data_IF_764180655657
#
_entry.id   IF_764180655657
#
_cell.length_a   1.000
_cell.length_b   1.000
_cell.length_c   1.000
_cell.angle_alpha   90.00
_cell.angle_beta   90.00
_cell.angle_gamma   90.00
#
_symmetry.space_group_name_H-M   'P 1'
#
loop_
_entity.id
_entity.type
_entity.pdbx_description
1 polymer ?
#
# COMPACT_ATOMS: atom_id res chain seq x y z
N UNK A 1 -10.40 -44.33 -13.30
CA UNK A 1 -10.30 -42.86 -13.48
C UNK A 1 -9.24 -43.05 -12.38
N UNK A 2 -7.94 -42.62 -12.69
CA UNK A 2 -6.75 -43.15 -10.86
C UNK A 2 -7.22 -41.89 -10.18
N UNK A 3 -7.92 -42.22 -8.88
CA UNK A 3 -8.39 -41.31 -7.78
C UNK A 3 -7.01 -41.19 -7.37
N UNK A 4 -6.51 -40.41 -6.97
CA UNK A 4 -5.15 -39.58 -6.19
C UNK A 4 -5.45 -40.02 -5.18
N UNK A 5 -4.26 -40.99 -4.48
CA UNK A 5 -4.27 -41.74 -2.92
C UNK A 5 -4.85 -40.70 -1.81
N UNK A 6 -5.60 -40.25 -1.44
CA UNK A 6 -6.32 -39.18 -0.60
C UNK A 6 -6.23 -40.09 0.27
N UNK A 7 -5.77 -39.01 1.56
CA UNK A 7 -5.41 -39.48 2.68
C UNK A 7 -6.73 -39.52 4.01
N UNK A 8 -6.94 -40.42 4.54
CA UNK A 8 -8.57 -40.39 5.22
C UNK A 8 -8.07 -40.48 6.48
N UNK A 9 -8.16 -40.00 7.54
CA UNK A 9 -8.12 -40.60 9.43
C UNK A 9 -9.72 -40.92 9.35
N UNK A 10 -9.76 -41.99 9.89
CA UNK A 10 -10.87 -42.54 10.56
C UNK A 10 -10.61 -42.99 12.10
N UNK A 11 -11.70 -41.98 12.88
CA UNK A 11 -11.40 -42.38 14.38
C UNK A 11 -12.99 -42.95 15.00
N UNK A 12 -12.57 -44.02 15.95
CA UNK A 12 -13.63 -44.73 16.09
C UNK A 12 -12.94 -45.52 17.55
N UNK A 13 -13.85 -45.57 18.59
CA UNK A 13 -13.33 -46.72 19.65
C UNK A 13 -13.29 -48.25 19.48
N UNK A 14 -14.33 -48.42 18.85
CA UNK A 14 -14.65 -49.86 18.36
C UNK A 14 -14.01 -50.43 17.69
N UNK A 15 -12.19 -50.49 17.23
CA UNK A 15 -11.28 -51.03 16.34
C UNK A 15 -11.58 -51.91 15.52
N UNK A 16 -12.72 -52.80 15.69
CA UNK A 16 -13.52 -53.44 14.88
C UNK A 16 -14.13 -52.86 13.34
N UNK A 17 -15.00 -51.57 13.96
CA UNK A 17 -15.08 -50.90 12.89
C UNK A 17 -14.56 -50.03 12.16
N UNK A 18 -12.94 -48.92 13.01
CA UNK A 18 -12.23 -48.74 12.02
C UNK A 18 -11.55 -49.93 11.58
N UNK A 19 -11.16 -50.69 11.66
CA UNK A 19 -10.71 -52.23 10.76
C UNK A 19 -11.42 -52.59 9.35
N UNK A 20 -12.66 -51.98 9.46
CA UNK A 20 -13.62 -52.69 8.03
C UNK A 20 -13.54 -51.61 7.11
N UNK A 21 -13.70 -50.02 7.78
CA UNK A 21 -13.76 -48.92 6.97
C UNK A 21 -12.47 -48.44 6.45
N UNK A 22 -10.70 -49.34 7.33
CA UNK A 22 -9.73 -48.70 6.53
C UNK A 22 -9.73 -49.69 5.27
N UNK A 23 -10.11 -50.96 5.67
CA UNK A 23 -10.19 -52.10 4.79
C UNK A 23 -10.57 -51.78 3.34
N UNK A 24 -12.15 -51.83 3.54
CA UNK A 24 -13.12 -50.87 2.17
C UNK A 24 -12.39 -50.02 1.39
N UNK A 25 -11.71 -48.37 2.07
CA UNK A 25 -11.67 -47.65 1.62
C UNK A 25 -10.15 -47.86 1.10
N UNK A 26 -9.07 -48.72 1.71
CA UNK A 26 -8.11 -49.37 1.11
C UNK A 26 -8.24 -49.97 -0.44
N UNK A 27 -9.18 -51.13 -0.52
CA UNK A 27 -9.70 -51.39 -1.61
C UNK A 27 -10.25 -50.77 -2.68
N UNK A 28 -10.85 -49.55 -2.44
CA UNK A 28 -10.94 -48.13 -3.52
C UNK A 28 -9.91 -47.87 -3.49
N UNK A 29 -8.72 -47.67 -2.61
CA UNK A 29 -7.26 -46.89 -3.55
C UNK A 29 -7.39 -45.97 -2.36
N UNK A 30 -8.07 -45.35 -1.49
CA UNK A 30 -7.22 -44.59 -0.51
C UNK A 30 -6.70 -45.35 0.62
N UNK A 31 -5.88 -43.82 1.04
CA UNK A 31 -4.86 -44.19 2.30
C UNK A 31 -5.24 -44.21 3.29
N UNK A 32 -5.64 -44.95 3.96
CA UNK A 32 -6.48 -45.24 5.57
C UNK A 32 -5.72 -44.69 6.74
N UNK A 33 -5.51 -44.34 7.98
CA UNK A 33 -5.33 -43.87 8.79
C UNK A 33 -6.21 -44.41 9.94
N UNK A 34 -5.56 -44.79 11.16
CA UNK A 34 -7.05 -45.10 12.46
C UNK A 34 -6.76 -44.33 13.75
N UNK A 35 -7.41 -44.12 14.46
CA UNK A 35 -7.42 -42.92 15.80
C UNK A 35 -8.66 -43.97 16.78
N UNK A 36 -8.22 -44.36 17.98
CA UNK A 36 -8.93 -45.31 18.80
C UNK A 36 -9.79 -44.52 19.56
N UNK A 37 -9.56 -43.25 19.99
CA UNK A 37 -9.65 -41.80 20.51
C UNK A 37 -9.51 -40.32 19.91
N UNK A 38 -10.44 -39.50 20.14
CA UNK A 38 -10.48 -37.72 19.71
C UNK A 38 -9.07 -37.38 20.07
N UNK A 39 -8.44 -37.38 21.28
CA UNK A 39 -7.40 -36.69 21.68
C UNK A 39 -5.97 -37.40 20.81
N UNK A 40 -6.10 -38.58 20.64
CA UNK A 40 -4.96 -39.40 19.83
C UNK A 40 -5.51 -38.51 17.84
N UNK A 41 -7.03 -38.83 17.42
CA UNK A 41 -7.00 -37.94 16.33
C UNK A 41 -6.54 -36.77 16.07
N UNK A 42 -7.04 -35.89 17.12
CA UNK A 42 -6.61 -34.20 17.28
C UNK A 42 -4.73 -34.13 16.98
N UNK A 43 -3.92 -35.32 18.15
CA UNK A 43 -2.52 -35.30 17.52
C UNK A 43 -2.46 -35.51 16.46
N UNK A 44 -2.93 -36.52 15.63
CA UNK A 44 -2.42 -36.80 14.32
C UNK A 44 -2.41 -36.02 13.35
N UNK A 45 -3.75 -34.85 13.37
CA UNK A 45 -4.56 -34.16 12.71
C UNK A 45 -3.47 -33.13 12.50
N UNK A 46 -2.60 -32.58 13.73
CA UNK A 46 -1.61 -31.32 13.98
C UNK A 46 -0.63 -31.69 13.72
N UNK A 47 -0.24 -33.11 13.63
CA UNK A 47 1.10 -33.71 13.11
C UNK A 47 1.19 -33.88 11.45
N UNK A 48 0.22 -34.28 10.92
CA UNK A 48 0.01 -34.79 9.63
C UNK A 48 -0.92 -34.12 9.33
N UNK A 49 -1.06 -34.22 7.61
CA UNK A 49 -2.19 -33.57 6.84
C UNK A 49 -3.00 -34.78 6.10
N UNK A 50 -4.65 -34.30 6.31
CA UNK A 50 -5.30 -35.68 5.88
C UNK A 50 -6.17 -34.70 5.17
N UNK A 51 -6.80 -35.75 3.80
CA UNK A 51 -7.87 -35.13 3.24
C UNK A 51 -9.50 -35.25 3.67
N UNK A 52 -9.87 -35.89 4.11
CA UNK A 52 -10.78 -36.34 5.20
C UNK A 52 -10.82 -36.76 6.24
N UNK A 53 -11.62 -36.46 7.35
CA UNK A 53 -11.86 -37.46 8.58
C UNK A 53 -13.41 -38.13 8.43
N UNK A 54 -13.17 -39.14 8.62
CA UNK A 54 -14.37 -39.21 9.08
C UNK A 54 -14.05 -39.78 10.65
N UNK A 55 -15.31 -39.37 11.65
CA UNK A 55 -15.36 -40.22 12.96
C UNK A 55 -16.91 -40.38 13.77
N UNK A 56 -17.13 -41.34 14.45
CA UNK A 56 -17.81 -41.58 15.09
C UNK A 56 -17.82 -40.44 16.29
N UNK A 57 -20.24 -40.17 16.12
CA UNK A 57 -20.53 -39.24 17.32
C UNK A 57 -19.62 -39.95 18.75
N UNK A 58 -20.36 -41.15 19.17
CA UNK A 58 -19.67 -41.62 20.37
C UNK A 58 -18.88 -42.26 20.78
N UNK A 59 -17.57 -41.24 21.61
CA UNK A 59 -16.64 -41.57 22.03
C UNK A 59 -16.00 -41.55 23.40
N UNK A 60 -15.79 -42.30 24.04
CA UNK A 60 -15.34 -42.25 25.30
C UNK A 60 -14.74 -40.66 25.77
N UNK A 61 -14.58 -39.95 26.85
CA UNK A 61 -14.18 -38.67 27.10
C UNK A 61 -14.36 -37.39 26.09
N UNK A 62 -14.07 -37.48 25.21
CA UNK A 62 -14.60 -36.53 23.78
C UNK A 62 -15.05 -37.32 22.78
N UNK A 63 -16.05 -36.06 22.01
CA UNK A 63 -17.51 -37.16 21.03
C UNK A 63 -16.95 -36.59 20.04
N UNK A 64 -17.52 -37.00 18.96
CA UNK A 64 -16.68 -36.50 17.37
C UNK A 64 -17.54 -35.11 17.26
N UNK A 65 -18.15 -34.70 17.25
CA UNK A 65 -19.17 -33.40 17.53
C UNK A 65 -17.87 -32.47 18.40
N UNK A 66 -16.93 -32.56 19.24
CA UNK A 66 -16.46 -31.89 20.21
C UNK A 66 -15.17 -32.04 19.45
N UNK A 67 -14.51 -32.85 19.17
CA UNK A 67 -13.45 -33.55 18.35
C UNK A 67 -13.45 -32.43 16.78
N UNK A 68 -14.88 -32.25 15.96
CA UNK A 68 -14.75 -31.15 14.85
C UNK A 68 -14.57 -30.02 15.45
N UNK A 69 -15.09 -29.53 16.50
CA UNK A 69 -15.11 -28.10 16.77
C UNK A 69 -13.83 -27.61 16.94
N UNK A 70 -12.70 -28.75 17.69
CA UNK A 70 -11.59 -28.31 18.00
C UNK A 70 -10.51 -28.23 16.68
N UNK A 71 -11.21 -28.99 15.57
CA UNK A 71 -10.38 -28.90 14.33
C UNK A 71 -10.36 -27.97 13.43
N UNK A 72 -12.06 -27.49 13.54
CA UNK A 72 -12.21 -26.12 13.27
C UNK A 72 -11.57 -25.02 13.16
N UNK A 73 -10.92 -24.88 14.57
CA UNK A 73 -9.83 -24.24 15.09
C UNK A 73 -8.57 -23.79 14.24
N UNK A 74 -7.74 -24.86 13.81
CA UNK A 74 -6.87 -24.50 12.93
C UNK A 74 -7.26 -25.18 11.54
N UNK A 75 -8.27 -26.04 11.15
CA UNK A 75 -8.27 -26.54 9.91
C UNK A 75 -9.51 -26.58 9.42
N UNK A 76 -9.88 -25.54 9.31
CA UNK A 76 -11.84 -24.97 9.15
C UNK A 76 -12.27 -25.64 7.92
N UNK A 77 -11.31 -26.27 7.26
CA UNK A 77 -11.57 -26.95 5.29
C UNK A 77 -11.37 -27.99 5.88
N UNK A 78 -10.94 -28.72 6.30
CA UNK A 78 -11.01 -30.24 6.02
C UNK A 78 -12.40 -30.70 6.45
N UNK A 79 -13.08 -31.85 5.15
CA UNK A 79 -13.91 -32.44 4.58
C UNK A 79 -14.26 -33.09 6.34
N UNK A 80 -15.17 -33.14 7.03
CA UNK A 80 -15.62 -34.25 7.72
C UNK A 80 -17.19 -35.22 7.42
N UNK A 81 -16.77 -36.08 7.88
CA UNK A 81 -18.10 -37.30 7.74
C UNK A 81 -18.35 -37.82 9.16
N UNK A 82 -19.48 -37.45 9.80
CA UNK A 82 -19.72 -38.21 11.32
C UNK A 82 -20.28 -39.82 10.56
N UNK A 83 -19.74 -40.44 11.08
CA UNK A 83 -20.40 -41.95 11.53
C UNK A 83 -21.09 -42.04 12.77
N UNK A 84 -22.55 -42.59 12.53
CA UNK A 84 -23.52 -42.56 13.69
C UNK A 84 -24.06 -43.88 13.73
N UNK A 85 -24.72 -44.45 14.82
CA UNK A 85 -25.78 -45.73 14.78
C UNK A 85 -27.18 -45.42 14.77
N UNK A 86 -27.49 -43.70 15.18
CA UNK A 86 -28.41 -43.19 15.82
C UNK A 86 -29.44 -42.35 14.43
N UNK A 87 -30.33 -42.72 14.01
CA UNK A 87 -30.88 -41.69 13.37
C UNK A 87 -31.59 -40.58 14.10
N UNK A 88 -31.17 -39.81 14.97
CA UNK A 88 -31.68 -38.93 15.74
C UNK A 88 -31.37 -37.08 15.20
N UNK A 89 -33.07 -37.11 14.78
CA UNK A 89 -32.67 -35.36 13.94
C UNK A 89 -32.64 -34.62 14.38
N UNK A 90 -31.93 -34.37 16.14
CA UNK A 90 -31.34 -33.27 16.84
C UNK A 90 -29.54 -33.29 16.58
N UNK A 91 -28.88 -34.48 16.87
CA UNK A 91 -27.86 -34.39 16.16
C UNK A 91 -27.30 -34.13 15.21
N UNK A 92 -28.06 -34.94 14.12
CA UNK A 92 -27.79 -34.88 12.75
C UNK A 92 -28.02 -33.20 12.65
N UNK A 93 -28.89 -32.45 12.46
CA UNK A 93 -28.93 -31.14 12.83
C UNK A 93 -27.74 -29.97 13.53
N UNK A 94 -27.24 -30.90 14.82
CA UNK A 94 -26.23 -30.12 15.18
C UNK A 94 -24.90 -30.38 14.20
N UNK A 95 -24.70 -31.29 13.74
CA UNK A 95 -23.73 -32.04 13.12
C UNK A 95 -23.54 -31.06 11.69
N UNK A 96 -24.91 -30.54 11.26
CA UNK A 96 -24.88 -30.04 9.75
C UNK A 96 -24.44 -28.32 10.23
N UNK A 97 -24.76 -27.97 11.77
CA UNK A 97 -24.19 -26.78 11.80
C UNK A 97 -23.09 -26.27 12.07
N UNK A 98 -22.21 -27.76 12.74
CA UNK A 98 -20.59 -27.68 12.78
C UNK A 98 -19.98 -27.85 11.56
N UNK A 99 -20.53 -27.58 10.14
CA UNK A 99 -19.92 -27.68 9.37
C UNK A 99 -19.35 -29.19 8.80
N UNK A 100 -20.15 -30.12 9.01
CA UNK A 100 -19.60 -31.68 8.75
C UNK A 100 -20.35 -31.61 7.29
N UNK A 101 -19.59 -32.32 6.27
CA UNK A 101 -19.99 -32.73 4.84
C UNK A 101 -20.75 -33.46 4.69
N UNK A 102 -20.80 -34.34 5.26
CA UNK A 102 -22.15 -35.54 5.48
C UNK A 102 -22.33 -36.44 6.93
N UNK A 103 -23.06 -37.27 6.62
CA UNK A 103 -23.11 -38.50 7.85
C UNK A 103 -23.70 -39.88 7.59
N UNK A 104 -23.02 -40.53 8.05
CA UNK A 104 -23.22 -42.26 7.29
C UNK A 104 -23.76 -42.91 8.73
N UNK A 105 -24.73 -43.94 8.38
CA UNK A 105 -25.59 -44.44 9.46
C UNK A 105 -25.31 -46.33 9.48
N UNK A 106 -24.93 -46.27 10.55
CA UNK A 106 -24.30 -47.83 10.92
C UNK A 106 -25.41 -48.40 11.06
N UNK A 107 -25.13 -49.76 10.00
CA UNK A 107 -24.11 -50.11 9.25
C UNK A 107 -24.52 -49.88 8.46
N UNK A 108 -23.24 -49.52 7.57
CA UNK A 108 -23.37 -48.87 6.20
C UNK A 108 -23.07 -49.86 4.74
N UNK A 109 -23.77 -49.52 3.71
CA UNK A 109 -23.68 -50.40 2.51
C UNK A 109 -22.44 -49.89 1.78
N UNK A 110 -21.34 -50.08 0.94
CA UNK A 110 -20.28 -49.96 0.60
C UNK A 110 -20.60 -48.70 -0.41
N UNK A 111 -20.82 -48.85 -1.31
CA UNK A 111 -21.87 -48.14 -2.39
C UNK A 111 -22.38 -46.30 -1.94
N UNK A 112 -23.10 -46.82 -0.37
CA UNK A 112 -23.13 -45.41 0.48
C UNK A 112 -22.04 -45.02 1.08
N UNK A 113 -20.88 -45.39 1.40
CA UNK A 113 -20.05 -45.00 2.28
C UNK A 113 -18.97 -44.21 1.05
N UNK A 114 -18.54 -45.13 0.26
CA UNK A 114 -17.95 -44.20 -1.27
C UNK A 114 -18.63 -43.31 -1.78
N UNK A 115 -19.91 -43.48 -1.90
CA UNK A 115 -20.51 -42.10 -2.49
C UNK A 115 -19.92 -40.81 -1.69
N UNK A 116 -21.02 -40.75 -0.34
CA UNK A 116 -20.62 -39.75 0.89
C UNK A 116 -18.63 -39.38 0.69
N UNK A 117 -17.97 -39.97 0.89
CA UNK A 117 -16.30 -40.15 0.90
C UNK A 117 -16.36 -38.99 -0.52
N UNK A 118 -16.19 -39.45 -1.43
CA UNK A 118 -16.50 -39.36 -2.78
C UNK A 118 -16.73 -37.48 -2.98
N UNK A 119 -18.20 -37.26 -2.67
CA UNK A 119 -18.20 -35.70 -2.25
C UNK A 119 -17.78 -35.31 -1.35
N UNK A 120 -17.19 -35.58 -0.15
CA UNK A 120 -16.90 -35.01 0.82
C UNK A 120 -15.20 -34.22 0.32
N UNK A 121 -14.57 -35.48 -0.36
CA UNK A 121 -13.13 -34.93 -1.19
C UNK A 121 -13.46 -33.70 -2.01
N UNK A 122 -14.30 -34.22 -3.23
CA UNK A 122 -14.58 -33.25 -4.63
C UNK A 122 -14.70 -31.72 -3.69
N UNK A 123 -15.62 -31.91 -2.17
CA UNK A 123 -16.13 -30.21 -1.70
C UNK A 123 -14.55 -29.67 -1.22
N UNK A 124 -13.86 -30.40 -0.50
CA UNK A 124 -12.55 -30.19 -0.18
C UNK A 124 -11.63 -29.40 -1.22
N UNK A 125 -11.34 -30.63 -2.12
CA UNK A 125 -10.82 -30.00 -3.10
C UNK A 125 -11.56 -28.44 -3.78
N UNK A 126 -12.32 -28.56 -4.30
CA UNK A 126 -12.71 -26.60 -4.39
C UNK A 126 -12.58 -26.02 -3.56
N UNK A 127 -12.95 -26.49 -2.54
CA UNK A 127 -12.49 -25.47 -1.23
C UNK A 127 -10.74 -25.17 -1.13
N UNK A 128 -10.07 -25.91 -1.22
CA UNK A 128 -8.68 -25.85 -1.60
C UNK A 128 -8.51 -24.91 -3.08
N UNK A 129 -8.83 -25.12 -3.89
CA UNK A 129 -9.02 -24.31 -5.19
C UNK A 129 -9.13 -23.00 -5.21
N UNK A 130 -10.09 -22.72 -4.87
CA UNK A 130 -11.30 -21.45 -4.62
C UNK A 130 -10.28 -20.58 -3.68
N UNK A 131 -9.75 -21.01 -2.35
CA UNK A 131 -8.66 -20.32 -1.90
C UNK A 131 -7.67 -20.34 -2.42
N UNK A 132 -6.82 -21.06 -3.12
CA UNK A 132 -5.31 -21.03 -4.15
C UNK A 132 -6.00 -19.92 -5.00
N UNK A 133 -6.52 -19.94 -5.57
CA UNK A 133 -7.15 -18.53 -6.53
C UNK A 133 -7.47 -17.43 -6.21
N UNK A 134 -8.18 -17.22 -4.81
CA UNK A 134 -8.28 -15.99 -4.39
C UNK A 134 -6.64 -15.33 -3.59
N UNK A 135 -6.18 -15.77 -3.26
CA UNK A 135 -5.31 -15.46 -2.99
C UNK A 135 -3.87 -15.53 -4.08
N UNK A 136 -3.65 -16.33 -5.56
CA UNK A 136 -3.46 -15.71 -6.35
C UNK A 136 -4.46 -14.70 -6.94
N UNK A 137 -5.22 -14.50 -6.72
CA UNK A 137 -6.13 -12.69 -7.75
C UNK A 137 -5.28 -11.86 -6.63
N UNK A 138 -5.52 -11.90 -5.24
CA UNK A 138 -4.53 -11.04 -4.29
C UNK A 138 -3.50 -10.60 -4.64
N UNK A 139 -2.66 -11.46 -4.78
CA UNK A 139 -1.49 -11.35 -5.25
C UNK A 139 -1.35 -10.44 -6.75
N UNK A 140 -2.13 -11.00 -7.74
CA UNK A 140 -2.02 -10.33 -8.98
C UNK A 140 -2.41 -8.54 -8.62
N UNK A 141 -3.77 -8.61 -8.19
CA UNK A 141 -4.42 -7.07 -7.56
C UNK A 141 -3.08 -6.26 -7.10
N UNK A 142 -1.98 -7.10 -6.11
CA UNK A 142 -0.88 -5.83 -5.98
C UNK A 142 -0.05 -5.83 -6.70
N UNK A 143 0.73 -6.51 -7.49
CA UNK A 143 1.22 -6.30 -8.43
C UNK A 143 1.12 -5.63 -9.91
N UNK A 144 -0.13 -5.75 -10.03
CA UNK A 144 -0.76 -4.49 -11.20
C UNK A 144 -0.69 -3.00 -10.49
N UNK A 145 -1.31 -2.98 -9.50
CA UNK A 145 -1.28 -2.09 -8.69
C UNK A 145 0.16 -1.04 -8.09
N UNK A 146 0.98 -1.98 -7.91
CA UNK A 146 2.15 -1.56 -8.04
C UNK A 146 2.82 -1.04 -9.28
N UNK A 147 2.48 -2.09 -10.11
CA UNK A 147 3.04 -1.38 -12.10
C UNK A 147 2.69 -0.39 -12.11
N UNK A 148 1.01 -0.46 -12.15
CA UNK A 148 0.52 1.38 -12.65
C UNK A 148 1.00 1.99 -11.40
N UNK A 149 1.50 2.10 -10.28
CA UNK A 149 1.94 3.31 -9.31
C UNK A 149 3.14 3.75 -9.62
N UNK A 150 3.92 2.46 -10.10
CA UNK A 150 5.66 2.94 -10.69
C UNK A 150 5.57 3.40 -12.23
N UNK A 151 4.83 2.86 -13.17
CA UNK A 151 4.30 3.67 -14.23
C UNK A 151 3.67 4.92 -14.23
N UNK A 152 2.76 5.57 -13.15
CA UNK A 152 2.57 6.69 -13.36
C UNK A 152 3.94 7.28 -12.61
N UNK A 153 4.57 7.08 -12.05
CA UNK A 153 5.50 7.63 -11.18
C UNK A 153 6.59 8.33 -12.26
N UNK A 154 6.69 6.91 -13.17
CA UNK A 154 7.90 7.35 -14.01
C UNK A 154 7.25 8.21 -15.15
N UNK A 155 5.94 8.15 -15.70
CA UNK A 155 5.04 8.99 -16.83
C UNK A 155 5.76 10.79 -16.28
N UNK A 156 4.82 10.52 -14.53
CA UNK A 156 5.31 12.12 -14.20
C UNK A 156 6.88 12.41 -14.31
N UNK A 157 7.52 11.61 -13.94
CA UNK A 157 9.29 12.31 -13.50
C UNK A 157 9.42 12.41 -15.09
N UNK A 158 9.83 11.54 -15.53
CA UNK A 158 10.05 11.47 -17.73
C UNK A 158 9.00 13.02 -18.15
N UNK A 159 8.08 13.48 -17.54
CA UNK A 159 7.65 14.82 -18.00
C UNK A 159 8.19 15.94 -17.44
N UNK A 160 8.53 16.08 -16.87
CA UNK A 160 9.10 16.77 -15.42
C UNK A 160 10.43 17.39 -16.00
N UNK A 161 11.04 16.06 -16.25
CA UNK A 161 12.60 15.87 -17.18
C UNK A 161 12.62 16.76 -18.32
N UNK A 162 11.26 16.33 -19.02
CA UNK A 162 11.32 16.81 -20.38
C UNK A 162 11.23 18.44 -20.39
N UNK A 163 10.19 19.00 -19.56
CA UNK A 163 9.97 20.41 -19.26
C UNK A 163 11.32 21.25 -19.10
N UNK A 164 12.15 20.78 -17.74
CA UNK A 164 13.25 21.06 -17.56
C UNK A 164 14.09 20.71 -18.18
N UNK A 165 14.35 20.11 -19.58
CA UNK A 165 15.30 20.29 -20.31
C UNK A 165 15.24 21.07 -21.01
N UNK A 166 14.07 22.23 -21.24
CA UNK A 166 13.78 23.37 -22.09
C UNK A 166 14.69 24.01 -21.43
N UNK A 167 14.73 24.09 -20.34
CA UNK A 167 15.12 25.93 -19.28
C UNK A 167 16.89 25.25 -18.32
N UNK A 168 17.78 25.91 -19.55
CA UNK A 168 18.62 25.53 -18.57
C UNK A 168 18.99 26.14 -17.29
N UNK A 169 19.66 25.17 -16.39
CA UNK A 169 19.50 25.10 -14.65
C UNK A 169 19.09 25.33 -13.76
N UNK A 170 17.72 24.01 -14.88
CA UNK A 170 16.48 24.07 -13.69
C UNK A 170 16.42 22.67 -13.72
N UNK A 171 17.73 21.92 -14.17
CA UNK A 171 17.44 20.39 -13.51
C UNK A 171 17.45 19.96 -12.20
N UNK A 172 16.12 19.19 -11.67
CA UNK A 172 15.73 18.76 -10.43
C UNK A 172 15.13 19.93 -9.54
N UNK A 173 14.66 21.66 -10.54
CA UNK A 173 14.09 22.05 -9.41
C UNK A 173 12.97 21.63 -8.89
N UNK A 174 12.27 21.21 -9.92
CA UNK A 174 10.30 20.72 -9.33
C UNK A 174 10.82 20.17 -7.75
N UNK A 175 11.49 19.06 -7.78
CA UNK A 175 11.85 18.31 -6.62
C UNK A 175 12.73 19.27 -6.20
N UNK A 176 13.42 20.13 -5.65
CA UNK A 176 13.95 20.58 -4.15
C UNK A 176 12.69 21.29 -4.05
N UNK A 177 11.80 22.16 -4.99
CA UNK A 177 10.63 22.70 -4.89
C UNK A 177 9.77 22.15 -4.07
N UNK A 178 9.31 20.82 -4.28
CA UNK A 178 8.11 20.12 -3.91
C UNK A 178 8.99 19.49 -2.26
N UNK A 179 10.49 19.37 -2.13
CA UNK A 179 10.84 18.86 -0.87
C UNK A 179 10.86 20.15 -0.25
N UNK A 180 11.36 21.27 -0.51
CA UNK A 180 11.12 21.99 0.49
C UNK A 180 9.06 22.57 0.80
N UNK A 181 8.12 21.87 -0.19
CA UNK A 181 7.03 22.72 0.76
C UNK A 181 6.96 21.36 1.49
N UNK A 182 7.03 20.63 1.15
CA UNK A 182 7.03 19.29 2.13
C UNK A 182 7.26 19.98 3.42
N UNK A 183 8.52 19.95 3.83
CA UNK A 183 9.05 20.83 5.05
C UNK A 183 8.19 21.72 5.74
N UNK A 184 8.05 22.64 4.61
CA UNK A 184 6.94 24.08 5.37
C UNK A 184 5.81 23.27 5.97
N UNK A 185 5.24 22.55 5.50
CA UNK A 185 4.02 21.57 5.27
C UNK A 185 3.96 21.09 6.52
N UNK A 186 4.92 20.17 6.81
CA UNK A 186 5.14 19.78 8.08
C UNK A 186 5.41 20.47 9.11
N UNK A 187 6.50 21.57 9.00
CA UNK A 187 6.52 22.61 10.11
C UNK A 187 5.14 22.87 10.57
N UNK A 188 4.13 23.53 9.97
CA UNK A 188 2.80 23.79 10.14
C UNK A 188 1.68 22.64 10.46
N UNK A 189 2.38 21.48 10.61
CA UNK A 189 1.30 20.09 10.87
C UNK A 189 0.69 19.33 9.98
N UNK A 190 0.52 19.67 8.93
CA UNK A 190 -0.13 18.99 7.77
C UNK A 190 -0.03 17.91 8.07
N UNK A 191 -1.23 16.57 7.64
CA UNK A 191 -1.02 15.62 7.82
C UNK A 191 -0.71 14.59 6.37
N UNK A 192 -0.22 13.30 6.04
CA UNK A 192 0.28 12.72 4.72
C UNK A 192 -0.27 12.65 3.95
N UNK A 193 -1.38 13.16 3.91
CA UNK A 193 -2.52 13.26 2.90
C UNK A 193 -2.23 14.44 2.43
N UNK A 194 -2.37 15.89 3.33
CA UNK A 194 -1.88 16.83 2.43
C UNK A 194 -0.64 17.26 2.39
N UNK A 195 0.39 16.75 2.47
CA UNK A 195 2.09 16.71 2.11
C UNK A 195 2.05 16.07 0.86
N UNK A 196 1.35 14.73 0.69
CA UNK A 196 1.39 14.06 -0.84
C UNK A 196 0.73 15.13 -2.17
N UNK A 197 0.23 16.02 -1.42
CA UNK A 197 -0.97 16.80 -2.63
C UNK A 197 0.40 18.06 -2.74
N UNK A 198 0.81 18.68 -1.79
CA UNK A 198 1.86 19.57 -1.59
C UNK A 198 2.88 18.71 -2.17
N UNK A 199 3.46 18.04 -2.56
CA UNK A 199 4.77 17.57 -3.06
C UNK A 199 4.29 16.87 -4.65
N UNK A 200 3.04 16.87 -4.46
CA UNK A 200 2.63 16.45 -5.84
C UNK A 200 2.67 18.14 -6.40
N UNK A 201 1.98 18.97 -5.89
CA UNK A 201 1.66 20.28 -7.23
C UNK A 201 3.60 20.73 -7.10
N UNK A 202 4.09 20.64 -5.70
CA UNK A 202 5.86 21.43 -6.07
C UNK A 202 6.59 20.77 -7.36
N UNK A 203 5.88 19.31 -7.49
CA UNK A 203 6.61 18.67 -8.81
C UNK A 203 5.72 19.23 -9.92
N UNK A 204 4.77 19.89 -10.31
CA UNK A 204 4.09 19.60 -10.96
C UNK A 204 3.88 21.39 -11.45
N UNK A 205 4.00 22.51 -10.15
CA UNK A 205 3.45 23.75 -10.58
C UNK A 205 3.84 24.42 -11.91
N UNK A 206 5.20 23.65 -12.40
CA UNK A 206 5.64 24.70 -14.18
C UNK A 206 5.16 23.75 -14.85
N UNK A 207 4.36 22.71 -14.93
CA UNK A 207 3.84 21.79 -16.04
C UNK A 207 3.76 22.77 -17.15
N UNK A 208 2.70 23.76 -17.13
CA UNK A 208 2.03 24.72 -18.23
C UNK A 208 3.20 25.25 -19.08
N UNK A 209 4.53 25.65 -18.47
CA UNK A 209 5.25 26.04 -19.25
C UNK A 209 5.40 25.14 -20.78
N UNK A 210 5.21 24.12 -20.78
CA UNK A 210 5.22 23.31 -22.10
C UNK A 210 4.56 24.11 -23.34
N UNK A 211 3.76 25.21 -22.78
CA UNK A 211 3.12 25.59 -24.06
C UNK A 211 3.45 26.82 -24.17
N UNK A 212 4.84 27.32 -23.73
CA UNK A 212 5.15 28.51 -24.23
C UNK A 212 6.20 28.13 -24.74
N UNK A 213 6.93 28.99 -25.78
CA UNK A 213 7.78 28.97 -27.21
C UNK A 213 9.07 29.14 -26.72
N UNK A 214 10.22 28.49 -27.22
CA UNK A 214 11.75 28.58 -26.63
C UNK A 214 11.92 29.90 -27.39
N UNK A 215 11.99 30.25 -28.26
CA UNK A 215 11.97 31.91 -28.56
C UNK A 215 11.59 32.87 -27.42
N UNK A 216 10.97 32.52 -26.55
CA UNK A 216 10.29 33.62 -24.79
C UNK A 216 11.53 33.10 -24.27
N UNK A 217 11.18 31.87 -24.11
CA UNK A 217 11.82 31.15 -22.49
C UNK A 217 13.42 31.64 -22.50
N UNK A 218 13.92 31.26 -23.90
CA UNK A 218 15.43 31.05 -23.99
C UNK A 218 16.35 32.82 -24.48
N UNK A 219 14.96 33.97 -24.35
CA UNK A 219 15.78 35.28 -24.52
C UNK A 219 16.08 35.86 -24.29
N UNK A 220 17.78 36.11 -24.45
CA UNK A 220 18.89 36.51 -23.73
C UNK A 220 18.99 37.83 -23.52
N UNK A 221 17.67 38.98 -23.46
CA UNK A 221 17.63 40.55 -23.65
C UNK A 221 15.88 40.00 -22.65
N UNK A 222 15.71 41.89 -22.37
CA UNK A 222 14.66 41.64 -21.34
C UNK A 222 12.99 41.25 -22.07
N UNK A 223 12.27 40.52 -21.42
CA UNK A 223 11.11 40.33 -22.58
C UNK A 223 9.93 41.51 -22.64
N UNK A 224 9.11 41.27 -23.38
CA UNK A 224 8.44 42.45 -23.76
C UNK A 224 6.91 41.84 -23.03
N UNK A 225 5.99 43.34 -22.53
CA UNK A 225 4.57 43.00 -22.14
C UNK A 225 3.98 41.62 -22.48
N UNK A 226 3.91 41.51 -23.60
CA UNK A 226 2.92 40.15 -24.61
C UNK A 226 3.78 39.31 -23.81
N UNK A 227 4.93 39.04 -24.14
CA UNK A 227 5.88 37.79 -24.11
C UNK A 227 6.16 37.17 -22.35
N UNK A 228 5.86 38.52 -21.19
CA UNK A 228 5.44 38.08 -19.86
C UNK A 228 4.19 37.72 -19.51
N UNK A 229 3.53 38.14 -20.29
CA UNK A 229 1.63 37.58 -20.38
C UNK A 229 1.58 35.92 -20.40
N UNK A 230 2.67 35.82 -21.83
CA UNK A 230 2.56 34.50 -22.66
C UNK A 230 3.42 33.70 -21.08
N UNK A 231 4.25 34.16 -20.64
CA UNK A 231 4.89 33.05 -19.70
C UNK A 231 3.56 33.18 -18.32
N UNK A 232 3.51 34.32 -17.86
CA UNK A 232 2.38 34.59 -16.61
C UNK A 232 1.41 33.50 -17.04
N UNK A 233 0.75 33.20 -18.48
CA UNK A 233 0.05 32.54 -18.33
C UNK A 233 -0.36 30.81 -18.15
N UNK A 234 0.75 30.29 -17.56
CA UNK A 234 1.39 28.77 -17.49
C UNK A 234 0.69 28.18 -16.16
N UNK A 235 0.54 28.85 -15.25
CA UNK A 235 -0.40 27.97 -14.35
C UNK A 235 -1.44 27.70 -14.37
N UNK A 236 -2.59 28.88 -15.10
CA UNK A 236 -3.64 28.30 -15.63
C UNK A 236 -3.44 27.11 -16.92
N UNK A 237 -2.51 26.95 -17.57
CA UNK A 237 -2.29 26.05 -18.92
C UNK A 237 -1.69 24.58 -17.83
N UNK A 238 -1.41 24.46 -17.19
CA UNK A 238 -0.68 23.72 -16.10
C UNK A 238 -1.82 23.28 -15.26
N UNK A 239 -2.90 23.87 -15.02
CA UNK A 239 -4.01 23.46 -14.32
C UNK A 239 -4.99 22.14 -15.65
N UNK A 240 -5.21 23.10 -16.62
CA UNK A 240 -5.57 22.38 -17.89
C UNK A 240 -5.14 21.09 -18.34
N UNK A 241 -3.78 20.65 -18.69
CA UNK A 241 -2.80 19.54 -18.94
C UNK A 241 -3.28 18.56 -17.45
N UNK A 242 -3.52 19.29 -16.53
CA UNK A 242 -3.35 18.47 -15.23
C UNK A 242 -4.48 17.72 -15.08
N UNK A 243 -6.05 18.62 -15.18
CA UNK A 243 -7.42 18.42 -14.71
C UNK A 243 -7.84 16.94 -15.58
N UNK A 244 -7.33 16.53 -16.42
CA UNK A 244 -7.49 14.83 -16.89
C UNK A 244 -7.50 13.59 -16.14
N UNK A 245 -5.88 14.11 -15.59
CA UNK A 245 -5.18 12.70 -14.77
C UNK A 245 -5.46 13.31 -13.02
N UNK A 246 -5.71 14.18 -12.70
CA UNK A 246 -5.89 14.38 -11.34
C UNK A 246 -7.50 15.45 -10.71
N UNK A 247 -8.66 14.39 -10.20
CA UNK A 247 -9.70 15.25 -9.83
C UNK A 247 -9.53 15.51 -8.63
N UNK A 248 -8.73 16.32 -8.26
CA UNK A 248 -8.36 16.77 -6.64
C UNK A 248 -8.11 18.15 -6.65
N UNK A 249 -9.52 19.01 -6.49
CA UNK A 249 -9.72 20.41 -6.43
C UNK A 249 -7.91 21.47 -5.63
N UNK A 250 -8.08 20.70 -4.76
CA UNK A 250 -6.98 21.81 -3.49
C UNK A 250 -5.42 21.66 -3.85
N UNK A 251 -4.72 20.16 -4.91
CA UNK A 251 -3.84 19.97 -5.79
C UNK A 251 -3.93 21.08 -7.50
N UNK A 252 -5.03 21.27 -7.60
CA UNK A 252 -4.71 22.25 -8.83
C UNK A 252 -5.15 23.47 -8.44
N UNK A 253 -5.32 23.87 -7.66
CA UNK A 253 -5.47 25.13 -7.02
C UNK A 253 -4.03 25.51 -6.64
N UNK A 254 -3.43 25.26 -5.92
CA UNK A 254 -2.16 25.18 -5.36
C UNK A 254 -1.32 25.51 -6.87
N UNK A 255 -1.16 24.36 -7.73
CA UNK A 255 -1.16 24.31 -9.06
C UNK A 255 -1.01 26.30 -10.07
N UNK A 256 -2.14 26.68 -9.87
CA UNK A 256 -2.82 27.63 -10.41
C UNK A 256 -2.18 28.94 -10.06
N UNK A 257 -2.41 28.91 -8.49
CA UNK A 257 -2.35 30.07 -7.79
C UNK A 257 -0.73 30.60 -7.18
N UNK A 258 0.04 29.53 -7.65
CA UNK A 258 1.56 29.57 -7.06
C UNK A 258 2.74 30.68 -7.18
N UNK A 259 1.66 31.53 -8.38
CA UNK A 259 2.18 32.62 -8.33
C UNK A 259 1.61 33.98 -7.70
N UNK A 260 0.27 33.86 -6.96
CA UNK A 260 -0.33 34.84 -6.69
C UNK A 260 0.51 35.50 -5.06
N UNK A 261 0.65 36.71 -5.04
CA UNK A 261 1.17 37.64 -4.03
C UNK A 261 -0.12 37.64 -2.89
N UNK A 262 0.95 37.49 -1.32
CA UNK A 262 0.15 37.82 -0.38
C UNK A 262 -0.72 39.04 -0.29
N UNK A 263 0.04 40.02 -0.71
CA UNK A 263 -0.66 41.81 -1.13
C UNK A 263 -2.06 41.50 -2.58
N UNK A 264 -1.86 40.58 -3.01
CA UNK A 264 -3.03 40.46 -4.32
C UNK A 264 -2.00 40.85 -5.68
N UNK A 265 -0.82 41.31 -5.52
CA UNK A 265 -0.43 42.45 -6.46
C UNK A 265 0.31 40.80 -7.82
N UNK A 266 0.16 39.51 -7.57
CA UNK A 266 0.10 38.41 -8.08
C UNK A 266 -0.92 38.10 -9.12
N UNK A 267 -0.72 36.51 -9.27
CA UNK A 267 -1.45 35.76 -10.85
C UNK A 267 -1.67 34.50 -10.94
N UNK A 268 -2.53 34.07 -11.71
CA UNK A 268 -3.12 34.57 -12.13
C UNK A 268 -4.51 35.69 -12.29
N UNK A 269 -4.87 35.36 -10.95
CA UNK A 269 -6.10 36.03 -10.60
C UNK A 269 -6.65 37.11 -9.44
N UNK A 270 -5.55 37.54 -8.77
CA UNK A 270 -5.45 38.36 -8.14
C UNK A 270 -5.53 38.52 -6.72
N UNK A 271 -5.70 36.68 -6.25
CA UNK A 271 -6.00 36.60 -4.96
C UNK A 271 -5.48 37.57 -3.57
N UNK A 272 -6.10 37.62 -2.90
CA UNK A 272 -5.21 38.04 -1.30
C UNK A 272 -5.30 37.49 -0.25
N UNK A 273 -4.24 37.32 0.61
CA UNK A 273 -4.22 36.58 1.95
C UNK A 273 -4.34 35.58 1.79
N UNK A 274 -5.66 34.64 2.79
CA UNK A 274 -6.01 33.58 2.79
C UNK A 274 -7.41 33.00 1.72
N UNK A 275 -7.45 34.05 0.66
CA UNK A 275 -8.05 33.77 -0.84
C UNK A 275 -6.98 32.88 -1.75
N UNK A 276 -5.63 32.89 -1.25
CA UNK A 276 -5.05 31.89 -1.87
C UNK A 276 -5.09 30.76 -0.98
N UNK A 277 -5.18 29.99 -2.04
CA UNK A 277 -5.29 28.54 -1.29
C UNK A 277 -4.07 28.55 -0.71
N UNK A 278 -3.73 27.52 0.92
CA UNK A 278 -2.42 27.03 1.49
C UNK A 278 -1.50 26.48 0.42
N UNK A 279 -1.42 25.71 0.00
CA UNK A 279 -0.56 24.73 -0.73
C UNK A 279 0.24 25.89 -2.00
N UNK A 280 -0.75 26.71 -2.13
CA UNK A 280 -0.04 27.74 -3.50
C UNK A 280 1.22 29.01 -2.44
N UNK A 281 0.14 29.21 -1.50
CA UNK A 281 1.08 30.27 -0.30
C UNK A 281 2.48 29.19 0.17
N UNK A 282 3.00 27.98 0.14
CA UNK A 282 3.73 27.28 0.25
C UNK A 282 4.77 27.48 -0.85
N UNK A 283 4.08 26.99 -2.21
CA UNK A 283 4.84 26.70 -2.74
C UNK A 283 4.98 27.99 -3.21
N UNK A 284 4.91 29.27 -3.60
CA UNK A 284 5.65 30.71 -4.09
C UNK A 284 6.75 30.80 -2.96
N UNK A 285 6.69 30.59 -1.47
CA UNK A 285 8.01 30.54 -1.14
C UNK A 285 8.78 29.13 -1.16
N UNK A 286 8.88 28.30 -1.37
CA UNK A 286 9.59 27.28 -1.99
C UNK A 286 10.18 27.30 -3.04
N UNK A 287 9.40 27.84 -4.03
CA UNK A 287 10.08 28.21 -5.49
C UNK A 287 10.82 29.74 -5.65
N UNK A 288 10.69 30.23 -4.26
CA UNK A 288 11.20 31.58 -4.38
C UNK A 288 12.68 31.48 -3.84
N UNK A 289 12.94 30.62 -2.82
CA UNK A 289 13.76 30.07 -2.10
C UNK A 289 14.83 28.91 -2.99
N UNK A 290 14.37 28.36 -4.07
CA UNK A 290 15.34 27.29 -4.53
C UNK A 290 15.62 28.25 -5.35
N UNK A 291 15.04 28.84 -6.72
CA UNK A 291 15.48 29.65 -7.24
C UNK A 291 16.32 31.07 -7.22
N UNK A 292 16.37 31.26 -5.59
CA UNK A 292 17.50 31.99 -5.14
C UNK A 292 18.89 31.53 -4.83
N UNK A 293 18.77 30.24 -4.23
CA UNK A 293 19.66 29.32 -3.97
C UNK A 293 20.33 28.32 -5.05
N UNK A 294 19.93 28.89 -5.65
CA UNK A 294 19.94 27.18 -7.40
C UNK A 294 20.75 27.97 -8.54
N UNK A 295 21.52 27.75 -9.02
CA UNK A 295 22.39 28.19 -10.01
C UNK A 295 21.64 28.31 -10.95
N UNK A 296 21.64 29.69 -12.14
CA UNK A 296 21.25 29.78 -13.14
C UNK A 296 22.32 29.89 -14.01
N UNK A 297 22.14 30.59 -15.44
CA UNK A 297 23.17 30.52 -16.41
C UNK A 297 23.31 32.27 -16.37
N UNK A 298 22.48 33.08 -15.82
CA UNK A 298 22.30 34.97 -16.00
C UNK A 298 22.11 35.26 -14.61
N UNK A 299 22.11 34.58 -13.95
CA UNK A 299 22.09 35.54 -12.09
C UNK A 299 23.10 34.53 -11.10
N UNK A 300 24.10 35.80 -10.67
CA UNK A 300 24.61 34.91 -9.12
C UNK A 300 23.73 33.99 -7.95
N UNK A 301 24.48 32.95 -8.04
CA UNK A 301 23.63 32.27 -6.81
C UNK A 301 23.56 32.68 -5.20
N UNK A 302 22.90 33.06 -4.87
CA UNK A 302 22.84 33.41 -3.44
C UNK A 302 22.92 32.61 -2.51
N UNK A 303 23.33 32.81 -1.64
CA UNK A 303 24.31 31.61 0.03
C UNK A 303 22.47 32.00 0.20
N UNK A 304 22.48 30.62 1.31
CA UNK A 304 20.85 30.29 1.98
C UNK A 304 20.66 31.27 2.73
N UNK A 305 21.65 32.19 3.76
CA UNK A 305 21.20 33.02 4.49
C UNK A 305 20.65 34.00 4.05
N UNK A 306 21.50 34.79 2.83
CA UNK A 306 20.74 35.94 1.71
C UNK A 306 19.43 35.28 1.71
N UNK A 307 19.15 34.43 1.29
CA UNK A 307 17.66 34.47 0.75
C UNK A 307 16.56 34.08 1.55
N UNK A 308 17.41 34.04 2.72
CA UNK A 308 16.05 33.71 3.96
C UNK A 308 15.55 34.79 4.64
N UNK A 309 16.63 35.96 4.26
CA UNK A 309 16.78 37.64 4.69
C UNK A 309 15.94 37.85 3.69
N UNK A 310 15.74 38.14 2.57
CA UNK A 310 15.31 38.52 1.28
C UNK A 310 13.81 38.11 1.40
N UNK A 311 13.10 36.84 1.67
CA UNK A 311 12.07 35.99 1.96
C UNK A 311 11.50 36.76 3.35
N UNK A 312 12.38 36.87 4.51
CA UNK A 312 11.38 37.63 5.73
C UNK A 312 11.60 39.20 5.24
N UNK A 313 11.99 39.81 4.39
CA UNK A 313 11.60 41.09 4.43
C UNK A 313 10.40 41.52 3.02
N UNK A 314 10.26 40.41 2.32
CA UNK A 314 8.67 40.44 1.97
C UNK A 314 7.60 39.68 2.76
N UNK A 315 7.70 39.48 3.76
CA UNK A 315 6.87 39.26 4.66
C UNK A 315 5.29 39.92 4.61
N UNK A 316 3.85 39.51 4.41
CA UNK A 316 3.05 40.32 4.54
C UNK A 316 2.75 40.51 3.05
N UNK A 317 3.95 41.00 2.04
CA UNK A 317 3.69 41.48 1.11
C UNK A 317 3.63 40.42 -0.28
N UNK A 318 4.27 39.34 -0.42
CA UNK A 318 4.75 38.93 -0.99
C UNK A 318 4.24 37.23 -1.21
N UNK A 319 4.83 36.92 0.74
CA UNK A 319 4.30 35.66 1.29
C UNK A 319 3.28 35.91 2.32
N UNK A 320 3.31 34.71 2.94
CA UNK A 320 1.95 34.75 4.05
C UNK A 320 3.21 34.81 5.17
N UNK A 321 2.91 35.79 6.37
CA UNK A 321 4.00 35.81 7.07
C UNK A 321 3.68 34.69 8.52
N UNK A 322 3.05 33.55 8.53
CA UNK A 322 2.60 32.22 8.99
C UNK A 322 3.88 31.49 8.81
N UNK A 323 3.10 31.46 7.70
CA UNK A 323 4.16 30.04 6.65
C UNK A 323 6.05 30.57 6.18
N UNK A 324 6.21 31.82 6.25
CA UNK A 324 7.36 32.46 6.86
C UNK A 324 8.30 31.94 8.07
N UNK A 325 7.57 32.05 8.73
CA UNK A 325 8.37 31.56 10.38
C UNK A 325 8.00 30.15 9.72
N UNK A 326 7.25 29.53 9.57
CA UNK A 326 7.68 28.33 9.55
C UNK A 326 8.28 27.44 8.39
N UNK A 327 8.72 28.23 7.22
CA UNK A 327 10.35 27.73 6.64
C UNK A 327 11.40 28.30 6.92
N UNK A 328 11.69 29.18 8.06
CA UNK A 328 12.72 29.66 8.55
C UNK A 328 12.70 28.36 9.93
N UNK A 329 11.96 28.20 10.67
CA UNK A 329 11.84 26.89 11.27
C UNK A 329 12.39 25.42 11.09
N UNK A 330 11.70 25.04 9.74
CA UNK A 330 11.60 23.95 8.79
C UNK A 330 13.78 23.66 8.37
N UNK A 331 13.85 25.29 8.26
CA UNK A 331 15.64 25.06 7.89
C UNK A 331 16.41 25.00 9.08
N UNK A 332 16.49 25.57 10.11
CA UNK A 332 17.01 25.40 11.50
C UNK A 332 16.96 23.81 11.79
N UNK A 333 15.75 22.95 11.81
CA UNK A 333 15.55 22.04 12.13
C UNK A 333 16.44 20.85 11.33
N UNK A 334 16.42 21.51 9.66
CA UNK A 334 17.13 20.43 8.81
C UNK A 334 18.57 20.55 9.22
N UNK A 335 19.07 21.77 9.43
CA UNK A 335 20.40 22.04 9.69
C UNK A 335 20.94 21.30 10.80
N UNK A 336 20.11 21.41 12.31
CA UNK A 336 20.08 20.04 13.72
C UNK A 336 19.67 18.48 12.84
N UNK A 337 19.08 18.06 12.10
CA UNK A 337 19.12 17.28 11.50
C UNK A 337 20.25 16.59 11.11
N UNK A 338 20.77 17.48 10.06
CA UNK A 338 22.23 16.92 9.29
C UNK A 338 23.37 16.83 10.30
N UNK A 339 24.01 18.13 11.49
CA UNK A 339 24.32 17.87 12.33
C UNK A 339 24.39 16.93 13.20
N UNK A 340 23.50 16.56 13.52
CA UNK A 340 23.09 15.08 14.75
C UNK A 340 23.75 13.89 13.71
N UNK A 341 23.33 14.18 12.10
CA UNK A 341 24.20 12.57 11.41
C UNK A 341 25.12 12.41 11.09
N UNK A 342 25.97 13.88 11.20
CA UNK A 342 27.21 13.96 10.77
C UNK A 342 28.18 13.55 11.99
N UNK A 343 27.63 13.91 13.37
CA UNK A 343 27.92 13.76 14.52
C UNK A 343 28.15 11.85 14.69
N UNK A 344 26.70 11.39 14.32
CA UNK A 344 26.83 10.07 14.63
C UNK A 344 27.60 9.57 13.61
N UNK A 345 27.60 9.68 12.49
CA UNK A 345 28.87 9.22 11.26
C UNK A 345 30.28 9.40 12.22
N UNK A 346 30.79 10.47 12.23
CA UNK A 346 32.19 10.66 13.23
C UNK A 346 32.13 9.53 14.39
N UNK A 347 30.91 9.56 15.27
CA UNK A 347 31.55 8.88 16.45
C UNK A 347 31.60 7.05 16.10
N UNK A 348 30.45 6.64 14.80
CA UNK A 348 30.94 5.42 14.52
C UNK A 348 32.41 5.79 13.81
N UNK A 349 32.91 6.07 13.15
CA UNK A 349 34.09 6.04 12.50
C UNK A 349 35.36 6.05 14.03
N UNK A 350 35.13 6.93 15.02
CA UNK A 350 35.77 6.72 16.19
C UNK A 350 35.99 5.49 16.46
N UNK A 351 35.09 4.59 16.65
CA UNK A 351 34.58 3.48 17.22
C UNK A 351 35.01 2.56 17.09
N UNK A 352 35.40 2.71 15.60
CA UNK A 352 35.65 1.60 14.62
C UNK A 352 37.34 1.76 14.71
N UNK A 353 37.63 3.07 14.21
CA UNK A 353 39.24 3.01 14.79
C UNK A 353 39.88 2.41 16.04
N UNK A 354 39.12 3.20 17.06
CA UNK A 354 39.86 2.32 18.34
C UNK A 354 39.56 0.94 18.54
N UNK A 355 38.96 0.33 17.96
CA UNK A 355 38.71 -1.40 17.90
C UNK A 355 39.10 -1.80 17.19
N UNK A 356 40.12 -1.60 16.27
CA UNK A 356 40.92 -1.66 15.37
C UNK A 356 43.04 -1.35 15.97
N UNK A 357 43.43 -0.87 16.67
CA UNK A 357 44.25 -1.05 17.44
C UNK A 357 44.61 -1.72 19.34
N UNK A 358 43.51 -2.72 19.56
CA UNK A 358 43.80 -3.58 20.78
C UNK A 358 43.88 -4.70 20.43
#
# INVERSE_FOLDING_TARGET
MRIGSAKILIVDDESSVSLLLSHQLSLAGYETYTADNAFDALKLLYENSYDLLITDIKMPNMNGIELVRQLRLFNPDLPVIISSAIKDGETIKLALKIGVNDYITKPYALDELLFSVQRALDHGRILQENRRYQHRLEEMIRQQREKLNNLFTGTISSLIKAQEARFHGTAGHSARVADIAVRIGRAIGCKDEALRKLHTAGLLHDIGMIGVQDSIIQKPAALTEQEIAIIQSHPVAGVDILSPIFDDESLLRAIRHHHESYDGSGYPDGLKEIEIPLGARILIIAESYDSMTSFRPYRDTLKPEQAVEIIKSLRGVKYDPDLVDAFVQSLEEAEAEKSMTLEYSDVVVEVVESEAIN
#
